data_IF_309998934176
#
_entry.id   IF_309998934176
#
_cell.length_a   1.000
_cell.length_b   1.000
_cell.length_c   1.000
_cell.angle_alpha   90.00
_cell.angle_beta   90.00
_cell.angle_gamma   90.00
#
_symmetry.space_group_name_H-M   'P 1'
#
loop_
_entity.id
_entity.type
_entity.pdbx_description
1 polymer ?
#
# COMPACT_ATOMS: atom_id res chain seq x y z
N UNK A 1 3.28 10.36 42.75
CA UNK A 1 2.15 9.59 42.29
C UNK A 1 1.55 11.33 41.72
N UNK A 2 0.75 12.13 42.38
CA UNK A 2 0.43 13.48 41.95
C UNK A 2 1.18 14.16 41.31
N UNK A 3 2.55 14.50 41.63
CA UNK A 3 4.06 15.38 41.05
C UNK A 3 3.87 14.69 39.85
N UNK A 4 4.26 13.69 39.56
CA UNK A 4 4.41 12.70 38.55
C UNK A 4 3.43 13.42 37.49
N UNK A 5 2.32 13.44 38.08
CA UNK A 5 0.85 13.34 36.24
C UNK A 5 0.84 14.84 36.40
N UNK A 6 1.27 15.64 37.34
CA UNK A 6 1.54 17.20 37.16
C UNK A 6 2.84 17.23 35.78
N UNK A 7 3.73 16.82 36.21
CA UNK A 7 5.12 17.25 35.41
C UNK A 7 4.92 16.87 34.22
N UNK A 8 3.79 15.06 33.90
CA UNK A 8 3.25 14.81 32.59
C UNK A 8 2.68 15.61 31.82
N UNK A 9 1.49 16.34 32.46
CA UNK A 9 0.75 17.09 31.84
C UNK A 9 1.55 18.81 31.38
N UNK A 10 2.41 19.00 32.16
CA UNK A 10 2.85 20.08 32.10
C UNK A 10 4.03 19.66 30.90
N UNK A 11 4.45 19.33 30.95
CA UNK A 11 5.59 18.60 29.60
C UNK A 11 4.66 18.52 28.15
N UNK A 12 3.27 17.91 28.43
CA UNK A 12 2.52 17.48 27.19
C UNK A 12 1.93 19.00 26.71
N UNK A 13 1.30 19.87 27.53
CA UNK A 13 1.16 21.25 27.40
C UNK A 13 2.09 21.83 26.82
N UNK A 14 3.48 22.16 27.09
CA UNK A 14 4.93 22.92 26.63
C UNK A 14 5.24 22.05 24.97
N UNK A 15 4.98 20.83 25.05
CA UNK A 15 5.18 20.55 23.06
C UNK A 15 3.58 20.88 22.55
N UNK A 16 2.49 20.61 23.11
CA UNK A 16 1.39 21.27 22.17
C UNK A 16 1.68 22.88 22.20
N UNK A 17 2.07 23.68 23.06
CA UNK A 17 2.11 24.69 22.65
C UNK A 17 3.57 25.39 21.93
N UNK A 18 4.32 24.55 21.90
CA UNK A 18 5.55 24.52 20.71
C UNK A 18 4.85 24.17 19.08
N UNK A 19 3.93 23.18 19.19
CA UNK A 19 3.25 22.86 18.58
C UNK A 19 2.37 23.62 17.46
N UNK A 20 2.03 24.62 18.82
CA UNK A 20 0.23 26.03 18.19
C UNK A 20 1.56 26.69 17.15
N UNK A 21 2.92 27.14 18.34
CA UNK A 21 3.43 28.16 17.85
C UNK A 21 4.61 28.16 16.56
N UNK A 22 4.46 26.60 15.60
CA UNK A 22 4.90 26.04 14.32
C UNK A 22 6.47 26.25 14.96
N UNK A 23 6.73 25.70 15.54
CA UNK A 23 8.47 25.24 16.46
C UNK A 23 8.61 24.23 16.23
N UNK A 24 7.59 23.14 15.79
CA UNK A 24 7.61 21.74 15.46
C UNK A 24 7.86 21.89 13.54
N UNK A 25 9.00 21.45 13.15
CA UNK A 25 9.29 20.90 12.07
C UNK A 25 8.28 20.07 11.42
N UNK A 26 7.83 20.56 10.11
CA UNK A 26 6.79 19.60 9.89
C UNK A 26 7.11 18.43 9.76
N UNK A 27 6.50 16.90 9.78
CA UNK A 27 6.61 15.79 9.61
C UNK A 27 7.06 15.52 8.13
N UNK A 28 8.70 15.08 7.82
CA UNK A 28 9.03 15.18 6.18
C UNK A 28 8.16 13.84 5.99
N UNK A 29 7.60 14.09 4.22
CA UNK A 29 7.03 12.90 3.66
C UNK A 29 7.89 12.42 3.65
N UNK A 30 7.69 11.02 3.68
CA UNK A 30 8.33 9.71 3.51
C UNK A 30 8.50 9.79 2.18
N UNK A 31 9.80 9.44 2.23
CA UNK A 31 9.91 9.33 0.33
C UNK A 31 9.39 8.40 -0.40
N UNK A 32 9.10 7.25 0.04
CA UNK A 32 8.15 6.28 -0.52
C UNK A 32 7.22 6.81 -1.04
N UNK A 33 6.31 7.86 -0.43
CA UNK A 33 4.87 8.02 -0.71
C UNK A 33 5.24 8.73 -1.88
N UNK A 34 6.36 10.23 -2.11
CA UNK A 34 6.30 10.92 -3.42
C UNK A 34 6.33 9.80 -4.95
N UNK A 35 7.33 7.91 -4.42
CA UNK A 35 7.73 7.49 -5.30
C UNK A 35 6.63 6.38 -5.75
N UNK A 36 5.53 6.55 -4.83
CA UNK A 36 4.11 5.80 -5.29
C UNK A 36 3.78 6.70 -6.16
N UNK A 37 3.43 8.14 -5.73
CA UNK A 37 2.60 9.03 -6.60
C UNK A 37 3.01 8.99 -7.82
N UNK A 38 4.52 9.06 -8.09
CA UNK A 38 5.18 8.97 -9.52
C UNK A 38 4.90 7.64 -10.29
N UNK A 39 4.98 6.65 -9.10
CA UNK A 39 4.79 5.31 -9.97
C UNK A 39 3.13 5.38 -10.47
N UNK A 40 2.65 5.72 -10.06
CA UNK A 40 1.06 5.61 -9.92
C UNK A 40 1.23 6.84 -11.63
N UNK A 41 1.43 7.42 -11.47
CA UNK A 41 1.16 8.69 -12.55
C UNK A 41 1.98 7.79 -13.61
N UNK A 42 2.75 7.81 -13.61
CA UNK A 42 3.23 6.88 -14.85
C UNK A 42 2.40 5.86 -15.64
N UNK A 43 1.96 4.77 -14.47
CA UNK A 43 1.21 4.19 -14.72
C UNK A 43 -0.17 4.43 -15.83
N UNK A 44 -0.53 5.66 -15.26
CA UNK A 44 -1.71 6.27 -15.93
C UNK A 44 -1.19 6.65 -17.84
N UNK A 45 -0.19 7.50 -17.17
CA UNK A 45 0.54 7.93 -18.54
C UNK A 45 0.70 6.98 -19.76
N UNK A 46 0.95 5.81 -19.61
CA UNK A 46 1.07 4.25 -20.15
C UNK A 46 -0.07 3.23 -20.73
N UNK A 47 -1.50 4.34 -19.83
CA UNK A 47 -2.64 3.53 -19.52
C UNK A 47 -2.56 1.64 -19.08
N UNK A 48 -1.54 1.69 -18.20
CA UNK A 48 -1.36 0.32 -17.98
C UNK A 48 -1.56 0.17 -16.11
N UNK A 49 -2.29 -0.48 -15.86
CA UNK A 49 -2.65 -1.21 -14.66
C UNK A 49 -1.72 -0.99 -13.21
N UNK A 50 -1.76 -0.68 -12.57
CA UNK A 50 -1.35 -0.72 -10.75
C UNK A 50 -1.59 -1.97 -10.14
N UNK A 51 -0.31 -2.73 -9.97
CA UNK A 51 -0.66 -3.74 -9.23
C UNK A 51 0.30 -3.33 -7.92
N UNK A 52 -0.70 -3.17 -6.52
CA UNK A 52 0.13 -3.65 -5.02
C UNK A 52 -0.02 -4.63 -4.94
N UNK A 53 0.66 -4.96 -3.87
CA UNK A 53 0.56 -6.09 -2.63
C UNK A 53 1.60 -5.97 -1.63
N UNK A 54 1.13 -6.79 -0.45
CA UNK A 54 1.90 -6.50 1.17
C UNK A 54 2.48 -7.74 1.29
N UNK A 55 2.81 -8.41 0.58
CA UNK A 55 3.73 -9.80 0.88
C UNK A 55 3.09 -11.23 1.64
N UNK A 56 3.01 -12.08 1.64
CA UNK A 56 2.79 -12.91 2.89
C UNK A 56 2.32 -12.44 3.98
N UNK A 57 1.03 -12.28 4.28
CA UNK A 57 0.78 -11.54 5.53
C UNK A 57 -0.66 -12.28 6.19
N UNK A 58 -1.12 -13.23 6.18
CA UNK A 58 -1.95 -14.05 6.91
C UNK A 58 -2.04 -13.90 8.13
N UNK A 59 -0.82 -13.45 8.96
CA UNK A 59 -0.65 -13.67 10.74
C UNK A 59 -0.86 -12.38 10.67
N UNK A 60 -1.12 -11.37 10.04
CA UNK A 60 -1.56 -9.52 10.51
C UNK A 60 -0.28 -9.39 11.43
N UNK A 61 0.79 -9.37 10.58
CA UNK A 61 2.51 -8.75 11.29
C UNK A 61 2.07 -7.46 10.89
N UNK A 62 2.90 -7.02 11.93
CA UNK A 62 3.00 -5.16 12.08
C UNK A 62 3.32 -4.79 10.74
N UNK A 63 4.61 -5.05 10.01
CA UNK A 63 5.06 -4.70 8.07
C UNK A 63 3.80 -4.52 7.79
N UNK A 64 3.02 -6.52 7.48
CA UNK A 64 2.51 -6.14 6.85
C UNK A 64 0.78 -5.95 6.95
N UNK A 65 0.45 -5.40 8.17
CA UNK A 65 -0.60 -4.60 8.74
C UNK A 65 -0.06 -2.94 8.37
N UNK A 66 0.88 -2.33 7.79
CA UNK A 66 1.22 -1.11 7.22
C UNK A 66 1.13 -1.48 5.94
N UNK A 67 1.49 -2.35 5.24
CA UNK A 67 1.04 -2.75 3.36
C UNK A 67 -0.30 -2.97 3.33
N UNK A 68 -0.76 -3.39 4.45
CA UNK A 68 -2.69 -3.27 4.35
C UNK A 68 -3.41 -2.01 4.04
N UNK A 69 -2.48 -1.46 5.22
CA UNK A 69 -3.17 -0.13 5.30
C UNK A 69 -2.74 0.42 3.55
N UNK A 70 -1.74 0.95 3.35
CA UNK A 70 -0.71 1.49 2.27
C UNK A 70 -2.21 0.91 1.26
N UNK A 71 -2.99 0.02 0.71
CA UNK A 71 -3.97 -0.24 -0.30
C UNK A 71 -4.97 0.50 0.31
N UNK A 72 -5.19 1.47 0.91
CA UNK A 72 -6.51 2.73 0.86
C UNK A 72 -6.09 3.90 0.05
N UNK A 73 -4.64 4.27 0.70
CA UNK A 73 -3.69 5.14 -0.23
C UNK A 73 -3.33 5.10 -1.72
N UNK A 74 -3.27 3.57 -1.77
CA UNK A 74 -2.81 3.41 -3.65
C UNK A 74 -4.22 3.16 -4.07
N UNK A 75 -5.45 3.06 -3.52
CA UNK A 75 -6.68 3.11 -4.29
C UNK A 75 -7.16 4.19 -4.56
N UNK A 76 -7.28 5.15 -3.16
CA UNK A 76 -7.60 6.71 -3.71
C UNK A 76 -6.74 7.11 -4.83
N UNK A 77 -5.52 6.81 -4.79
CA UNK A 77 -4.53 7.30 -5.37
C UNK A 77 -5.14 6.89 -7.57
N UNK A 78 -4.60 5.99 -7.19
CA UNK A 78 -5.42 4.85 -8.29
C UNK A 78 -6.40 5.41 -8.75
N UNK A 79 -7.63 5.81 -7.84
CA UNK A 79 -8.63 6.00 -8.53
C UNK A 79 -9.32 7.70 -8.84
N UNK A 80 -7.67 8.67 -8.10
CA UNK A 80 -8.52 9.83 -8.86
C UNK A 80 -7.71 9.79 -10.12
N UNK A 81 -6.74 9.03 -10.42
CA UNK A 81 -5.97 9.26 -11.53
C UNK A 81 -6.99 8.28 -12.46
N UNK A 82 -8.06 7.54 -12.46
CA UNK A 82 -8.40 6.87 -13.67
C UNK A 82 -7.72 5.34 -13.66
N UNK A 83 -7.26 4.94 -12.83
CA UNK A 83 -6.07 3.85 -12.95
C UNK A 83 -6.78 2.81 -12.60
N UNK A 84 -6.74 1.22 -13.30
CA UNK A 84 -6.97 0.42 -12.68
C UNK A 84 -5.94 -0.24 -11.74
N UNK A 85 -6.26 -0.51 -10.46
CA UNK A 85 -5.72 -1.37 -9.44
C UNK A 85 -5.86 -2.72 -9.29
N UNK A 86 -4.54 -3.84 -8.89
CA UNK A 86 -4.64 -5.12 -9.15
C UNK A 86 -4.31 -5.11 -7.39
N UNK A 87 -4.74 -5.98 -7.09
CA UNK A 87 -4.61 -6.42 -4.74
C UNK A 87 -4.62 -7.72 -4.93
N UNK A 88 -3.37 -8.55 -5.25
CA UNK A 88 -3.11 -9.47 -4.85
C UNK A 88 -2.57 -10.06 -3.33
N UNK A 89 -3.88 -10.93 -2.71
CA UNK A 89 -3.53 -11.48 -1.51
C UNK A 89 -3.12 -12.41 -1.11
N UNK A 90 -2.64 -12.63 0.36
CA UNK A 90 -2.02 -14.14 0.56
C UNK A 90 -3.09 -14.20 1.55
N UNK A 91 -4.32 -14.14 2.19
CA UNK A 91 -4.93 -15.01 3.01
C UNK A 91 -6.39 -14.45 3.22
N UNK A 92 -7.09 -15.38 3.85
CA UNK A 92 -8.76 -14.92 3.60
C UNK A 92 -8.44 -14.13 4.80
N UNK A 93 -8.05 -14.25 5.95
CA UNK A 93 -8.44 -13.12 6.97
C UNK A 93 -7.99 -11.96 6.25
N UNK A 94 -6.90 -11.78 5.32
CA UNK A 94 -6.50 -9.96 4.67
C UNK A 94 -7.11 -9.92 3.66
N UNK A 95 -7.94 -10.72 3.15
CA UNK A 95 -8.61 -10.15 1.60
C UNK A 95 -10.21 -9.22 2.37
N UNK A 96 -11.03 -10.19 3.53
CA UNK A 96 -12.50 -8.59 3.47
C UNK A 96 -11.50 -7.44 4.12
N UNK A 97 -10.13 -7.08 4.36
CA UNK A 97 -10.09 -6.00 5.02
C UNK A 97 -8.96 -5.36 3.76
N UNK A 98 -8.20 -5.65 3.14
CA UNK A 98 -8.23 -5.07 1.56
C UNK A 98 -9.19 -4.72 0.62
N UNK A 99 -10.16 -5.74 0.67
CA UNK A 99 -11.98 -5.06 0.09
C UNK A 99 -11.92 -4.32 0.91
N UNK A 100 -12.13 -3.94 1.69
CA UNK A 100 -12.71 -2.53 2.83
C UNK A 100 -11.77 -1.01 2.34
N UNK A 101 -10.55 -1.83 2.64
CA UNK A 101 -9.60 -0.29 1.98
C UNK A 101 -9.55 -0.38 0.76
N UNK A 102 -9.78 -1.14 -0.48
CA UNK A 102 -10.09 -0.47 -1.72
C UNK A 102 -11.16 0.18 -2.19
N UNK A 103 -12.46 -0.10 -1.41
CA UNK A 103 -13.74 0.06 -1.43
C UNK A 103 -13.65 1.70 -0.93
N UNK A 104 -13.07 1.52 0.25
CA UNK A 104 -12.77 3.33 0.76
C UNK A 104 -11.92 3.87 0.35
N UNK A 105 -10.85 3.73 -0.57
CA UNK A 105 -10.03 4.04 -1.40
C UNK A 105 -11.01 5.14 -2.31
N UNK A 106 -11.27 4.27 -3.32
CA UNK A 106 -12.24 4.42 -4.31
C UNK A 106 -13.69 5.72 -3.77
N UNK A 107 -13.99 5.60 -2.89
CA UNK A 107 -15.24 5.95 -2.31
C UNK A 107 -14.36 7.85 -1.77
N UNK A 108 -13.37 7.56 -1.27
CA UNK A 108 -12.20 8.70 -0.79
C UNK A 108 -12.10 9.73 -2.02
N UNK A 109 -12.03 9.11 -2.75
CA UNK A 109 -11.65 9.39 -4.16
C UNK A 109 -12.88 10.15 -5.41
N UNK A 110 -14.48 9.87 -4.54
CA UNK A 110 -15.53 10.46 -5.20
C UNK A 110 -16.07 9.49 -6.09
N UNK A 111 -15.12 7.93 -6.44
CA UNK A 111 -15.73 6.92 -7.70
C UNK A 111 -15.47 5.81 -7.20
N UNK A 112 -16.89 5.62 -6.78
CA UNK A 112 -17.14 4.80 -5.81
C UNK A 112 -17.57 3.22 -7.27
N UNK A 113 -17.82 4.06 -8.02
CA UNK A 113 -18.01 2.93 -9.28
C UNK A 113 -16.40 2.18 -9.87
N UNK A 114 -15.46 2.75 -9.52
CA UNK A 114 -14.20 2.38 -9.92
C UNK A 114 -14.03 0.98 -9.02
N UNK A 115 -14.66 0.86 -7.81
CA UNK A 115 -14.62 -0.35 -7.39
C UNK A 115 -14.65 -1.79 -8.05
N UNK A 116 -13.91 -2.89 -8.40
CA UNK A 116 -14.08 -3.84 -8.47
C UNK A 116 -13.98 -4.67 -7.88
N UNK A 117 -14.49 -5.75 -6.76
CA UNK A 117 -14.51 -7.10 -6.38
C UNK A 117 -13.37 -8.02 -6.80
N UNK A 118 -13.50 -8.32 -7.90
CA UNK A 118 -12.82 -9.31 -9.17
C UNK A 118 -11.59 -8.50 -8.63
N UNK A 119 -10.80 -7.63 -8.87
CA UNK A 119 -9.00 -6.80 -8.65
C UNK A 119 -9.15 -7.35 -7.76
N UNK A 120 -9.31 -7.28 -6.57
CA UNK A 120 -8.65 -8.30 -5.27
C UNK A 120 -8.93 -9.96 -5.33
N UNK A 121 -7.85 -10.70 -5.62
CA UNK A 121 -7.43 -11.90 -6.05
C UNK A 121 -6.51 -12.66 -4.48
N UNK A 122 -7.34 -13.64 -4.19
CA UNK A 122 -6.76 -14.63 -3.32
C UNK A 122 -6.01 -15.52 -3.79
N UNK A 123 -4.37 -15.62 -3.65
CA UNK A 123 -3.47 -16.11 -4.90
C UNK A 123 -3.07 -17.65 -3.46
N UNK A 124 -3.48 -17.97 -2.44
CA UNK A 124 -3.24 -18.90 -1.67
C UNK A 124 -2.27 -18.37 -0.67
N UNK A 125 -2.36 -19.70 0.92
CA UNK A 125 -1.21 -19.10 1.51
C UNK A 125 0.09 -19.41 1.39
N UNK A 126 0.46 -20.58 1.12
CA UNK A 126 1.84 -20.80 0.46
C UNK A 126 2.85 -19.80 -0.39
N UNK A 127 3.60 -19.27 0.50
CA UNK A 127 4.71 -18.26 -0.31
C UNK A 127 4.99 -18.46 -1.87
N UNK A 128 5.10 -19.52 -2.58
CA UNK A 128 5.69 -19.86 -3.73
C UNK A 128 3.79 -19.72 -4.53
N UNK A 129 3.08 -20.17 -4.09
CA UNK A 129 1.45 -20.35 -4.29
C UNK A 129 1.49 -19.06 -4.95
N UNK A 130 1.35 -17.58 -3.76
CA UNK A 130 1.31 -16.19 -3.58
C UNK A 130 2.12 -15.81 -4.53
N UNK A 131 3.28 -16.30 -4.29
CA UNK A 131 4.37 -15.41 -5.56
C UNK A 131 3.78 -15.59 -7.09
N UNK A 132 3.72 -16.81 -7.17
CA UNK A 132 3.41 -17.74 -8.60
C UNK A 132 2.35 -17.01 -9.04
N UNK A 133 0.70 -16.59 -8.59
CA UNK A 133 -0.29 -16.12 -9.20
C UNK A 133 0.22 -14.55 -9.19
N UNK A 134 0.69 -13.76 -8.44
CA UNK A 134 1.04 -12.20 -8.68
C UNK A 134 1.86 -12.91 -10.10
N UNK A 135 2.93 -13.11 -10.29
CA UNK A 135 3.78 -13.61 -11.55
C UNK A 135 3.00 -13.48 -12.50
N UNK A 136 1.80 -14.62 -12.90
CA UNK A 136 0.57 -14.71 -13.79
C UNK A 136 0.10 -13.69 -13.76
N UNK A 137 -0.55 -13.07 -12.55
CA UNK A 137 -1.36 -11.52 -12.73
C UNK A 137 -0.51 -10.87 -13.76
N UNK A 138 0.91 -10.45 -13.24
CA UNK A 138 1.83 -9.19 -13.77
C UNK A 138 1.90 -9.73 -15.25
N UNK A 139 2.27 -10.88 -15.51
CA UNK A 139 1.73 -11.79 -17.12
C UNK A 139 1.03 -11.35 -18.11
N UNK A 140 -0.42 -11.48 -17.34
CA UNK A 140 -1.55 -10.90 -18.11
C UNK A 140 -1.75 -9.80 -18.30
N UNK A 141 -1.75 -8.68 -17.38
CA UNK A 141 -1.58 -7.63 -17.28
C UNK A 141 -0.76 -6.66 -17.34
N UNK A 142 -0.18 -7.04 -17.40
CA UNK A 142 1.81 -6.12 -17.71
C UNK A 142 1.57 -4.85 -17.05
N UNK A 143 1.29 -4.36 -15.71
CA UNK A 143 0.86 -3.43 -14.76
C UNK A 143 2.32 -2.20 -14.91
N UNK A 144 1.59 -1.19 -15.07
CA UNK A 144 2.95 0.27 -15.68
C UNK A 144 3.65 0.52 -14.02
N UNK A 145 2.96 0.13 -12.98
CA UNK A 145 3.63 -0.27 -11.87
C UNK A 145 3.64 -0.99 -10.68
N UNK A 146 4.61 -1.45 -9.99
CA UNK A 146 4.23 -2.59 -9.24
C UNK A 146 4.55 -2.14 -7.38
N UNK A 147 3.75 -1.87 -7.19
CA UNK A 147 3.97 -1.88 -5.17
C UNK A 147 3.99 -2.75 -4.24
N UNK A 148 5.24 -3.12 -3.94
CA UNK A 148 5.61 -4.06 -2.72
C UNK A 148 5.66 -3.44 -1.38
N UNK A 149 5.09 -3.88 -0.44
CA UNK A 149 5.13 -3.22 0.74
C UNK A 149 4.62 -3.99 1.90
N UNK A 150 5.72 -4.39 2.73
CA UNK A 150 5.33 -5.79 3.69
C UNK A 150 7.07 -6.74 3.90
N UNK A 151 5.81 -7.55 4.69
CA UNK A 151 7.23 -8.47 5.38
C UNK A 151 7.50 -9.97 3.82
N UNK A 152 8.10 -9.03 2.60
CA UNK A 152 8.80 -9.77 1.82
C UNK A 152 10.12 -10.45 2.16
N UNK A 153 10.11 -11.83 1.46
CA UNK A 153 11.25 -12.77 2.00
C UNK A 153 11.93 -13.20 0.32
N UNK A 154 11.78 -14.33 -0.10
CA UNK A 154 11.96 -14.95 -1.46
C UNK A 154 11.27 -14.31 -2.13
N UNK A 155 10.41 -13.83 -1.92
CA UNK A 155 9.35 -13.31 -2.88
C UNK A 155 9.55 -11.79 -3.57
N UNK A 156 10.22 -11.31 -2.53
CA UNK A 156 10.76 -10.27 -3.07
C UNK A 156 11.61 -10.20 -4.23
N UNK A 157 12.78 -11.10 -4.00
CA UNK A 157 13.13 -11.30 -5.15
C UNK A 157 12.59 -12.02 -6.50
N UNK A 158 11.69 -12.93 -6.51
CA UNK A 158 11.24 -12.98 -7.56
C UNK A 158 10.38 -12.42 -8.49
N UNK A 159 9.53 -11.41 -7.33
CA UNK A 159 8.67 -10.10 -8.12
C UNK A 159 9.76 -9.01 -8.32
N UNK A 160 10.93 -8.76 -8.39
CA UNK A 160 11.89 -8.01 -8.43
C UNK A 160 12.43 -8.30 -10.13
N UNK A 161 12.57 -9.89 -9.81
CA UNK A 161 12.97 -10.34 -11.38
C UNK A 161 12.25 -10.16 -12.32
N UNK A 162 10.82 -10.57 -11.83
CA UNK A 162 9.88 -10.45 -13.07
C UNK A 162 9.24 -8.69 -13.57
N UNK A 163 9.05 -7.92 -12.42
CA UNK A 163 8.93 -6.60 -13.19
C UNK A 163 9.93 -6.35 -13.79
N UNK A 164 11.22 -6.58 -14.00
CA UNK A 164 12.54 -5.99 -14.89
C UNK A 164 12.06 -6.84 -16.17
N UNK A 165 11.36 -7.78 -16.61
CA UNK A 165 11.37 -9.08 -17.38
C UNK A 165 10.12 -7.99 -18.26
N UNK A 166 8.87 -7.48 -17.61
CA UNK A 166 7.62 -7.10 -17.77
C UNK A 166 8.38 -5.44 -18.08
N UNK A 167 9.26 -4.66 -17.75
CA UNK A 167 9.37 -3.41 -17.88
C UNK A 167 8.74 -2.48 -17.50
N UNK A 168 8.49 -2.58 -15.96
CA UNK A 168 7.40 -2.05 -15.07
C UNK A 168 8.68 -1.66 -13.81
N UNK A 169 8.17 -0.69 -13.78
CA UNK A 169 8.65 0.61 -12.42
C UNK A 169 8.09 -0.45 -10.80
N UNK A 170 8.68 -0.61 -10.05
CA UNK A 170 8.73 -1.14 -8.91
C UNK A 170 9.15 -0.39 -7.62
N UNK A 171 7.77 0.06 -6.58
CA UNK A 171 8.44 0.24 -5.14
C UNK A 171 8.72 -0.63 -4.30
N UNK A 172 9.38 -0.84 -3.63
CA UNK A 172 9.51 -1.60 -2.58
C UNK A 172 10.23 -1.38 -1.45
N UNK A 173 9.28 -1.52 0.05
CA UNK A 173 9.47 -1.31 1.20
C UNK A 173 9.25 -2.16 2.48
#
# INVERSE_FOLDING_TARGET
>A
LIGFGIAIVALLWFFMDRVGKGKIESIRRLPIIDAIDEAIDRSTEQGRPVLMTYGPNDNLSPPGLVGLDAVYYVAQKTAEAGTELYIPVSGPRTLPIALENYRMGCLKAGAPELFKETNVRYMGRGQFSYTSGIMGLMESHKPGACIFLGPFLVEGVHLGVQKQRIDTMGIAG
#
